data_IF_426389065060
#
_entry.id   IF_426389065060
#
_cell.length_a   1.000
_cell.length_b   1.000
_cell.length_c   1.000
_cell.angle_alpha   90.00
_cell.angle_beta   90.00
_cell.angle_gamma   90.00
#
_symmetry.space_group_name_H-M   'P 1'
#
loop_
_entity.id
_entity.type
_entity.pdbx_description
1 polymer ?
#
# COMPACT_ATOMS: atom_id res chain seq x y z
N UNK A 1 4.30 4.75 7.73
CA UNK A 1 3.93 4.27 7.74
C UNK A 1 4.81 3.75 6.53
N UNK A 2 5.70 2.39 6.45
CA UNK A 2 6.37 2.15 5.21
C UNK A 2 6.24 0.82 4.86
N UNK A 3 6.05 0.47 3.97
CA UNK A 3 5.32 -0.65 2.97
C UNK A 3 6.04 -1.30 1.72
N UNK A 4 6.04 -2.23 2.17
CA UNK A 4 7.08 -2.91 0.81
C UNK A 4 6.07 -4.13 0.18
N UNK A 5 5.99 -3.28 -0.50
CA UNK A 5 5.34 -4.29 -1.99
C UNK A 5 6.19 -5.29 -2.91
N UNK A 6 6.34 -6.34 -2.56
CA UNK A 6 7.19 -7.36 -3.52
C UNK A 6 6.54 -7.57 -5.20
N UNK A 7 5.62 -7.24 -5.05
CA UNK A 7 4.69 -7.85 -6.29
C UNK A 7 5.34 -9.50 -6.80
N UNK A 8 5.71 -9.57 -7.95
CA UNK A 8 5.96 -10.97 -8.34
C UNK A 8 7.45 -11.57 -7.88
N UNK A 9 7.97 -10.95 -6.42
CA UNK A 9 9.10 -11.30 -6.84
C UNK A 9 9.60 -12.36 -5.64
N UNK A 10 10.87 -12.65 -5.61
CA UNK A 10 11.75 -13.68 -4.39
C UNK A 10 10.89 -14.97 -4.39
N UNK A 11 11.59 -15.66 -3.43
CA UNK A 11 11.39 -16.74 -2.73
C UNK A 11 10.91 -16.93 -1.57
N UNK A 12 10.47 -17.76 -1.42
CA UNK A 12 10.22 -18.29 0.16
C UNK A 12 11.61 -18.06 0.80
N UNK A 13 12.50 -18.42 0.87
CA UNK A 13 14.05 -17.87 1.60
C UNK A 13 14.75 -17.02 1.44
N UNK A 14 14.01 -15.71 0.42
CA UNK A 14 14.31 -14.19 0.42
C UNK A 14 13.46 -13.89 1.34
N UNK A 15 12.39 -13.93 1.29
CA UNK A 15 11.14 -13.22 2.13
C UNK A 15 11.73 -13.67 3.63
N UNK A 16 12.57 -15.19 4.09
CA UNK A 16 12.24 -15.09 5.22
C UNK A 16 13.93 -14.62 6.04
N UNK A 17 14.66 -14.10 4.80
CA UNK A 17 15.98 -13.59 5.04
C UNK A 17 16.13 -12.18 5.26
N UNK A 18 14.88 -11.60 4.33
CA UNK A 18 14.40 -10.03 4.39
C UNK A 18 13.85 -10.18 5.60
N UNK A 19 13.06 -10.68 6.39
CA UNK A 19 12.68 -10.59 7.39
C UNK A 19 13.51 -10.21 8.49
N UNK A 20 14.23 -11.52 8.98
CA UNK A 20 15.23 -11.36 9.91
C UNK A 20 16.45 -10.35 9.40
N UNK A 21 16.62 -10.02 8.23
CA UNK A 21 17.99 -8.74 8.32
C UNK A 21 17.06 -7.32 8.84
N UNK A 22 15.91 -7.39 8.12
CA UNK A 22 15.10 -5.91 8.31
C UNK A 22 14.90 -5.54 10.32
N UNK A 23 14.47 -6.70 10.27
CA UNK A 23 14.13 -6.55 11.89
C UNK A 23 15.24 -6.60 13.04
N UNK A 24 16.16 -6.33 12.20
CA UNK A 24 17.61 -6.36 13.13
C UNK A 24 18.41 -4.72 12.77
N UNK A 25 17.67 -4.56 11.81
CA UNK A 25 18.26 -3.13 11.25
C UNK A 25 17.04 -2.14 11.35
N UNK A 26 15.86 -2.06 11.39
CA UNK A 26 14.94 -1.23 11.70
C UNK A 26 15.42 -0.81 13.14
N UNK A 27 15.30 0.83 12.86
CA UNK A 27 14.71 1.13 14.46
C UNK A 27 13.54 1.70 14.53
N UNK A 28 13.20 0.56 15.43
CA UNK A 28 11.79 0.66 15.42
C UNK A 28 11.47 1.51 16.40
N UNK A 29 10.65 2.76 15.70
CA UNK A 29 10.43 3.73 16.29
C UNK A 29 8.47 3.42 16.68
N UNK A 30 8.20 3.85 17.85
CA UNK A 30 6.51 3.11 18.15
C UNK A 30 5.25 4.04 17.31
N UNK A 31 5.90 4.93 16.23
CA UNK A 31 4.79 5.11 15.26
C UNK A 31 5.49 5.56 13.81
N UNK A 32 5.86 4.50 13.45
CA UNK A 32 5.81 4.20 12.12
C UNK A 32 5.70 2.93 12.11
N UNK A 33 4.96 2.27 10.99
CA UNK A 33 4.36 1.15 10.97
C UNK A 33 5.62 -0.13 9.88
N UNK A 34 5.70 -0.78 9.81
CA UNK A 34 6.70 -1.55 8.86
C UNK A 34 6.08 -2.82 8.27
N UNK A 35 5.45 -2.50 6.97
CA UNK A 35 4.87 -3.72 6.63
C UNK A 35 5.12 -4.68 5.08
N UNK A 36 5.45 -5.74 5.56
CA UNK A 36 5.60 -6.71 4.12
C UNK A 36 4.30 -6.88 3.42
N UNK A 37 4.31 -6.90 2.10
CA UNK A 37 3.16 -7.64 0.90
C UNK A 37 4.01 -8.92 0.53
N UNK A 38 4.25 -9.90 0.43
CA UNK A 38 4.32 -10.78 -0.19
C UNK A 38 3.74 -11.13 -1.07
N UNK A 39 4.07 -12.04 -2.44
CA UNK A 39 3.36 -13.06 -2.81
C UNK A 39 2.26 -14.04 -1.99
N UNK A 40 1.01 -14.08 -2.09
CA UNK A 40 0.09 -14.50 -1.32
C UNK A 40 0.67 -15.60 -1.03
N UNK A 41 1.42 -16.77 -2.04
CA UNK A 41 2.09 -18.75 -1.72
C UNK A 41 3.06 -18.14 -0.82
N UNK A 42 3.28 -16.85 -0.27
CA UNK A 42 4.33 -17.16 0.82
C UNK A 42 3.96 -16.22 2.35
N UNK A 43 2.26 -15.96 2.38
CA UNK A 43 2.35 -15.02 3.76
C UNK A 43 2.07 -16.55 4.71
N UNK A 44 1.95 -17.37 4.49
CA UNK A 44 2.12 -18.12 5.88
C UNK A 44 3.82 -18.20 6.50
N UNK A 45 4.50 -18.58 5.19
CA UNK A 45 6.02 -18.59 5.40
C UNK A 45 6.70 -17.13 5.97
N UNK A 46 6.23 -15.99 5.59
CA UNK A 46 6.00 -14.21 5.95
C UNK A 46 5.63 -14.43 7.23
N UNK A 47 4.43 -15.26 7.73
CA UNK A 47 4.19 -14.82 9.12
C UNK A 47 4.76 -15.99 10.21
N UNK A 48 5.35 -16.77 9.84
CA UNK A 48 6.09 -18.02 10.59
C UNK A 48 7.65 -17.39 11.25
N UNK A 49 8.07 -16.62 10.36
CA UNK A 49 9.45 -16.08 10.36
C UNK A 49 9.44 -14.99 10.80
N UNK A 50 8.05 -13.73 11.09
CA UNK A 50 7.49 -12.69 11.96
C UNK A 50 7.96 -13.55 13.66
N UNK A 51 6.64 -14.39 13.59
CA UNK A 51 6.29 -14.87 15.07
C UNK A 51 7.50 -15.69 15.26
N UNK A 52 8.46 -16.71 14.29
CA UNK A 52 9.66 -17.27 15.16
C UNK A 52 11.03 -16.77 15.78
N UNK A 53 10.79 -15.22 15.00
CA UNK A 53 11.95 -13.94 15.77
C UNK A 53 11.09 -12.69 16.54
N UNK A 54 10.17 -12.85 16.79
CA UNK A 54 8.70 -11.93 17.44
C UNK A 54 9.41 -10.42 16.82
N UNK A 55 9.42 -10.39 15.37
CA UNK A 55 9.53 -9.39 14.63
C UNK A 55 8.44 -8.27 14.59
N UNK A 56 8.63 -7.16 14.90
CA UNK A 56 7.72 -5.73 15.08
C UNK A 56 6.87 -5.50 13.31
N UNK A 57 7.75 -6.36 12.59
CA UNK A 57 6.87 -6.35 11.27
C UNK A 57 5.07 -6.86 10.65
N UNK A 58 4.90 -5.90 10.10
CA UNK A 58 3.28 -6.53 10.22
C UNK A 58 2.93 -6.96 8.47
N UNK A 59 2.09 -7.83 8.40
CA UNK A 59 2.08 -8.66 7.78
C UNK A 59 0.83 -8.58 6.57
N UNK A 60 0.99 -8.28 5.12
CA UNK A 60 0.12 -7.64 4.20
C UNK A 60 0.06 -8.56 2.96
N UNK A 61 -1.10 -8.03 2.70
CA UNK A 61 -1.45 -9.40 1.35
C UNK A 61 -1.62 -7.98 0.29
N UNK A 62 -1.13 -8.37 -1.13
CA UNK A 62 -1.29 -8.14 -2.34
C UNK A 62 -2.55 -7.57 -2.86
N UNK A 63 -3.22 -8.71 -2.10
CA UNK A 63 -4.94 -9.43 -2.91
C UNK A 63 -5.84 -9.34 -2.30
N UNK A 64 -7.53 -8.94 -2.41
CA UNK A 64 -8.43 -9.57 -1.64
C UNK A 64 -9.05 -9.81 -2.42
N UNK A 65 -9.94 -11.10 -2.63
CA UNK A 65 -11.11 -11.14 -3.47
C UNK A 65 -12.63 -10.84 -2.56
N UNK A 66 -13.74 -10.47 -3.03
CA UNK A 66 -15.20 -10.22 -2.30
C UNK A 66 -15.86 -11.10 -2.25
N UNK A 67 -15.42 -12.73 -2.29
CA UNK A 67 -16.48 -13.83 -1.97
C UNK A 67 -15.70 -14.26 -0.51
N UNK A 68 -16.39 -14.33 0.08
CA UNK A 68 -16.10 -15.47 1.54
C UNK A 68 -15.78 -16.72 1.24
N UNK A 69 -16.42 -17.15 0.49
CA UNK A 69 -16.00 -18.76 -0.18
C UNK A 69 -16.96 -18.82 -1.59
N UNK A 70 -16.10 -19.57 -2.32
CA UNK A 70 -17.43 -19.93 -3.56
C UNK A 70 -16.25 -20.63 -5.12
N UNK A 71 -17.16 -20.19 -6.48
CA UNK A 71 -16.78 -20.97 -7.54
C UNK A 71 -15.36 -19.69 -8.04
N UNK A 72 -14.07 -19.59 -7.80
CA UNK A 72 -13.16 -18.42 -7.82
C UNK A 72 -11.71 -19.09 -7.44
N UNK A 73 -11.64 -19.65 -8.83
CA UNK A 73 -10.09 -20.73 -9.31
C UNK A 73 -8.86 -19.70 -8.55
N UNK A 74 -7.91 -19.82 -7.55
CA UNK A 74 -6.92 -18.67 -7.62
C UNK A 74 -7.12 -17.46 -6.85
N UNK A 75 -8.19 -17.46 -6.35
CA UNK A 75 -8.73 -16.48 -5.72
C UNK A 75 -8.39 -16.39 -3.96
N UNK A 76 -8.20 -15.32 -3.16
CA UNK A 76 -7.87 -15.25 -1.99
C UNK A 76 -9.02 -14.27 -1.03
N UNK A 77 -9.48 -14.95 -0.21
CA UNK A 77 -10.70 -14.53 0.29
C UNK A 77 -10.11 -14.08 1.77
N UNK A 78 -10.93 -12.79 2.38
CA UNK A 78 -11.01 -12.84 3.73
C UNK A 78 -10.50 -13.52 5.18
N UNK A 79 -11.32 -14.33 4.90
CA UNK A 79 -11.33 -15.41 5.90
C UNK A 79 -9.77 -16.13 5.91
N UNK A 80 -9.19 -16.47 4.40
CA UNK A 80 -7.84 -17.20 4.38
C UNK A 80 -6.52 -16.49 4.59
N UNK A 81 -7.10 -15.02 4.67
CA UNK A 81 -6.14 -13.75 5.12
C UNK A 81 -5.68 -13.81 6.69
N UNK A 82 -6.90 -14.01 7.10
CA UNK A 82 -6.95 -14.11 8.94
C UNK A 82 -6.62 -15.29 9.40
N UNK A 83 -6.63 -16.44 8.65
CA UNK A 83 -5.54 -17.92 9.17
C UNK A 83 -4.42 -17.26 8.95
N UNK A 84 -3.84 -16.45 7.96
CA UNK A 84 -2.45 -16.56 7.99
C UNK A 84 -2.34 -15.06 9.19
N UNK A 85 -3.35 -14.53 9.88
CA UNK A 85 -3.07 -13.17 10.89
C UNK A 85 -2.42 -11.83 9.54
N UNK A 86 -3.06 -11.82 8.40
CA UNK A 86 -2.81 -10.99 7.79
C UNK A 86 -3.54 -9.39 8.74
N UNK A 87 -2.54 -8.60 8.46
CA UNK A 87 -3.06 -7.17 9.33
C UNK A 87 -3.58 -5.78 8.00
N UNK A 88 -2.85 -6.21 7.02
CA UNK A 88 -3.58 -4.97 5.78
C UNK A 88 -3.60 -5.85 4.38
N UNK A 89 -4.24 -5.38 3.37
CA UNK A 89 -4.38 -5.50 2.12
C UNK A 89 -4.41 -4.17 1.19
N UNK A 90 -3.60 -4.70 0.03
CA UNK A 90 -3.76 -3.74 -0.92
C UNK A 90 -4.88 -3.76 -2.01
N UNK A 91 -5.40 -2.82 -1.98
CA UNK A 91 -6.84 -2.89 -2.88
C UNK A 91 -6.76 -1.48 -4.15
N UNK A 92 -6.82 -1.84 -4.93
CA UNK A 92 -6.91 -1.25 -6.46
C UNK A 92 -5.47 -0.65 -7.19
N UNK A 93 -4.47 -1.89 -6.58
CA UNK A 93 -2.99 -1.45 -7.42
C UNK A 93 -3.04 -0.97 -8.61
N UNK A 94 -2.02 -0.37 -9.25
CA UNK A 94 -1.99 0.59 -10.79
C UNK A 94 -2.10 -0.36 -11.47
N UNK A 95 -1.48 -1.92 -11.21
CA UNK A 95 -1.28 -3.27 -12.18
C UNK A 95 -2.67 -4.12 -12.14
N UNK A 96 -3.12 -4.16 -10.84
CA UNK A 96 -4.48 -5.02 -10.70
C UNK A 96 -5.39 -4.14 -11.20
N UNK A 97 -5.62 -2.95 -11.27
CA UNK A 97 -6.63 -2.07 -12.46
C UNK A 97 -6.36 -2.10 -14.23
N UNK A 98 -5.27 -2.25 -14.37
CA UNK A 98 -4.42 -2.36 -15.47
C UNK A 98 -4.75 -3.94 -16.27
N UNK A 99 -4.22 -4.39 -15.55
CA UNK A 99 -3.62 -6.28 -15.49
C UNK A 99 -5.36 -7.06 -15.56
N UNK A 100 -5.85 -6.97 -14.87
CA UNK A 100 -6.76 -7.67 -14.12
C UNK A 100 -8.31 -6.49 -14.74
N UNK A 101 -8.28 -5.50 -15.05
CA UNK A 101 -9.32 -4.45 -15.71
C UNK A 101 -10.66 -4.01 -14.29
N UNK A 102 -9.71 -4.28 -13.00
CA UNK A 102 -10.34 -3.77 -11.68
C UNK A 102 -11.03 -2.45 -11.78
N UNK A 103 -12.47 -2.45 -11.93
CA UNK A 103 -13.41 -1.06 -12.25
C UNK A 103 -13.92 -0.92 -10.59
N UNK A 104 -14.19 -0.09 -10.09
CA UNK A 104 -14.39 0.64 -9.09
C UNK A 104 -15.71 -0.01 -7.99
N UNK A 105 -16.60 -0.28 -9.16
CA UNK A 105 -17.43 -1.48 -8.55
C UNK A 105 -16.66 -3.09 -7.82
N UNK A 106 -15.93 -3.36 -8.56
CA UNK A 106 -15.30 -4.39 -8.01
C UNK A 106 -14.31 -4.30 -6.70
N UNK A 107 -13.44 -2.79 -6.46
CA UNK A 107 -12.91 -2.30 -5.69
C UNK A 107 -13.79 -2.62 -4.42
N UNK A 108 -15.05 -1.70 -4.91
CA UNK A 108 -16.19 -1.73 -3.42
C UNK A 108 -15.94 -2.95 -2.65
N UNK A 109 -16.45 -4.09 -3.58
CA UNK A 109 -16.77 -5.49 -3.08
C UNK A 109 -15.45 -5.75 -2.14
N UNK A 110 -14.48 -5.85 -2.58
CA UNK A 110 -13.04 -5.88 -1.81
C UNK A 110 -12.79 -5.37 -0.54
N UNK A 111 -13.42 -3.53 -0.90
CA UNK A 111 -12.68 -2.35 0.35
C UNK A 111 -14.42 -3.45 1.73
N UNK A 112 -14.95 -3.75 1.20
CA UNK A 112 -16.50 -4.10 2.32
C UNK A 112 -15.61 -5.07 2.74
N UNK A 113 -15.45 -6.09 1.99
CA UNK A 113 -14.69 -7.81 2.07
C UNK A 113 -13.65 -7.51 3.49
N UNK A 114 -12.92 -6.82 3.29
CA UNK A 114 -11.63 -6.56 3.87
C UNK A 114 -11.88 -5.82 5.31
N UNK A 115 -12.85 -4.80 5.21
CA UNK A 115 -13.23 -4.08 7.04
C UNK A 115 -14.61 -5.20 7.40
N UNK A 116 -14.83 -6.09 6.75
CA UNK A 116 -16.17 -6.72 7.77
C UNK A 116 -15.09 -7.90 7.99
N UNK A 117 -13.76 -8.07 7.51
CA UNK A 117 -13.11 -8.92 8.63
C UNK A 117 -11.96 -8.62 9.38
N UNK A 118 -11.93 -7.20 9.55
CA UNK A 118 -11.21 -6.47 10.27
C UNK A 118 -9.91 -6.17 9.57
N UNK A 119 -9.58 -6.02 8.59
CA UNK A 119 -8.05 -6.00 7.94
C UNK A 119 -7.99 -4.55 7.28
N UNK A 120 -6.83 -4.05 7.91
CA UNK A 120 -6.79 -2.22 7.46
C UNK A 120 -6.60 -2.57 5.74
N UNK A 121 -6.94 -1.26 4.90
CA UNK A 121 -6.85 -1.25 3.94
C UNK A 121 -5.82 -0.25 3.51
N UNK A 122 -5.30 -0.54 2.22
CA UNK A 122 -4.11 0.17 1.75
C UNK A 122 -4.65 0.34 0.70
N UNK A 123 -5.28 1.58 0.05
CA UNK A 123 -6.18 1.78 -0.95
C UNK A 123 -5.60 2.71 -1.72
N UNK A 124 -5.45 2.05 -3.33
CA UNK A 124 -4.31 2.58 -4.45
C UNK A 124 -5.01 3.60 -5.00
N UNK A 125 -4.51 4.67 -5.21
CA UNK A 125 -5.43 5.48 -6.62
C UNK A 125 -3.99 6.21 -7.12
N UNK A 126 -4.07 6.48 -8.62
CA UNK A 126 -3.49 7.11 -9.24
C UNK A 126 -3.60 7.87 -10.76
N UNK A 127 -3.03 8.40 -11.06
CA UNK A 127 -3.53 8.85 -12.91
C UNK A 127 -2.66 8.28 -13.56
N UNK A 128 -3.16 8.18 -14.78
CA UNK A 128 -2.28 7.54 -16.36
C UNK A 128 -1.90 8.59 -17.07
N UNK A 129 -0.60 8.45 -17.56
CA UNK A 129 0.37 9.30 -17.96
C UNK A 129 -0.04 10.10 -19.61
N UNK A 130 -1.42 9.76 -19.74
CA UNK A 130 -2.07 10.88 -20.42
C UNK A 130 -2.53 12.12 -20.10
N UNK A 131 -2.64 12.06 -18.48
CA UNK A 131 -3.37 13.14 -17.29
C UNK A 131 -2.40 14.02 -17.64
N UNK A 132 -2.29 15.14 -17.93
CA UNK A 132 -1.07 16.54 -17.82
C UNK A 132 -1.37 17.46 -17.61
N UNK A 133 -2.80 18.09 -16.62
CA UNK A 133 -3.30 19.15 -16.06
C UNK A 133 -3.89 18.04 -15.04
N UNK A 134 -3.48 19.55 -14.21
CA UNK A 134 -4.52 19.27 -12.54
C UNK A 134 -5.38 19.34 -12.40
N UNK A 135 -6.31 19.32 -13.52
CA UNK A 135 -7.85 18.97 -12.96
C UNK A 135 -8.24 18.03 -13.61
N UNK A 136 -7.88 17.34 -14.56
CA UNK A 136 -8.29 16.06 -15.06
C UNK A 136 -7.72 15.22 -14.19
N UNK A 137 -6.52 15.29 -13.14
CA UNK A 137 -5.41 14.17 -12.61
C UNK A 137 -6.68 14.43 -11.48
N UNK A 138 -7.19 15.38 -10.28
CA UNK A 138 -7.90 15.67 -9.67
C UNK A 138 -9.31 15.09 -9.87
N UNK A 139 -9.99 15.47 -10.90
CA UNK A 139 -10.89 14.64 -11.69
C UNK A 139 -11.34 13.06 -11.35
N UNK A 140 -10.15 12.51 -12.37
CA UNK A 140 -9.38 11.21 -12.07
C UNK A 140 -9.83 10.46 -10.73
N UNK A 141 -9.14 10.97 -9.79
CA UNK A 141 -8.85 10.45 -8.18
C UNK A 141 -9.55 10.68 -7.62
N UNK A 142 -10.83 11.70 -7.49
CA UNK A 142 -12.27 12.06 -7.33
C UNK A 142 -13.10 10.48 -7.20
N UNK A 143 -12.91 9.89 -9.09
CA UNK A 143 -13.84 8.88 -8.88
C UNK A 143 -12.95 7.52 -8.27
N UNK A 144 -11.75 7.81 -8.47
CA UNK A 144 -11.31 6.47 -7.69
C UNK A 144 -11.52 6.32 -6.09
N UNK A 145 -11.38 7.77 -5.82
CA UNK A 145 -11.88 7.99 -4.27
C UNK A 145 -13.51 8.02 -4.05
N UNK A 146 -14.02 8.03 -4.92
CA UNK A 146 -15.65 7.29 -4.88
C UNK A 146 -16.14 6.11 -4.46
N UNK A 147 -15.17 5.47 -4.63
CA UNK A 147 -15.17 4.05 -3.99
C UNK A 147 -15.41 4.09 -2.43
N UNK A 148 -14.74 4.83 -1.72
CA UNK A 148 -14.68 5.48 -0.25
C UNK A 148 -16.08 6.33 0.37
N UNK A 149 -16.99 6.67 -0.39
CA UNK A 149 -17.95 7.10 0.26
C UNK A 149 -18.94 6.12 1.48
N UNK A 150 -19.58 6.40 2.14
CA UNK A 150 -20.28 5.97 3.19
C UNK A 150 -19.67 4.43 3.79
N UNK A 151 -18.42 4.94 3.63
CA UNK A 151 -16.88 3.95 4.69
C UNK A 151 -16.58 4.38 5.94
N UNK A 152 -16.64 3.74 6.66
CA UNK A 152 -15.56 3.74 7.82
C UNK A 152 -13.80 4.13 7.69
N UNK A 153 -13.36 5.52 7.01
CA UNK A 153 -12.04 5.40 7.20
C UNK A 153 -11.32 5.15 8.17
N UNK A 154 -11.23 4.92 9.07
CA UNK A 154 -10.35 4.53 10.14
C UNK A 154 -9.27 3.21 10.17
N UNK A 155 -9.62 2.66 8.96
CA UNK A 155 -8.83 1.40 8.57
C UNK A 155 -8.49 1.57 7.89
N UNK A 156 -7.94 2.99 6.98
CA UNK A 156 -8.07 2.84 5.60
C UNK A 156 -7.02 3.81 5.69
N UNK A 157 -5.82 3.63 4.53
CA UNK A 157 -4.30 4.41 4.05
C UNK A 157 -5.27 4.52 2.69
N UNK A 158 -4.42 5.39 2.12
CA UNK A 158 -4.15 6.41 0.71
C UNK A 158 -2.82 5.91 0.35
N UNK A 159 -3.02 5.09 -0.87
CA UNK A 159 -1.63 5.09 -1.07
C UNK A 159 -1.69 5.82 -2.98
N UNK A 160 -0.84 6.65 -3.28
CA UNK A 160 -0.85 7.99 -3.90
C UNK A 160 -0.06 6.87 -5.01
N UNK A 161 -0.13 7.30 -6.20
CA UNK A 161 0.54 5.83 -7.11
C UNK A 161 0.63 6.96 -8.36
N UNK A 162 1.14 8.06 -8.72
CA UNK A 162 1.43 8.36 -10.24
C UNK A 162 1.56 7.48 -11.40
N UNK A 163 1.37 6.81 -12.21
CA UNK A 163 1.69 5.77 -12.90
C UNK A 163 2.39 5.80 -13.85
N UNK A 164 2.64 7.20 -13.92
CA UNK A 164 4.25 7.67 -14.94
C UNK A 164 5.14 7.32 -14.38
N UNK A 165 5.14 7.79 -13.22
CA UNK A 165 6.45 7.28 -12.45
C UNK A 165 6.22 6.09 -11.79
N UNK A 166 5.87 5.09 -12.33
CA UNK A 166 6.18 3.76 -11.41
C UNK A 166 6.67 2.83 -12.14
N UNK A 167 8.36 2.35 -11.71
CA UNK A 167 8.82 1.97 -12.48
C UNK A 167 9.96 2.25 -13.13
N UNK A 168 9.76 3.51 -14.13
CA UNK A 168 10.26 4.31 -14.86
C UNK A 168 11.59 4.95 -14.79
N UNK A 169 11.83 5.18 -13.41
CA UNK A 169 12.93 6.01 -12.49
C UNK A 169 12.72 7.44 -12.70
N UNK A 170 11.47 7.90 -13.19
CA UNK A 170 11.09 9.66 -13.47
C UNK A 170 10.56 9.45 -11.68
N UNK A 171 10.68 10.54 -10.97
CA UNK A 171 10.21 11.18 -9.87
C UNK A 171 9.06 11.91 -10.02
N UNK A 172 7.72 11.70 -9.48
CA UNK A 172 6.85 13.22 -9.64
C UNK A 172 7.60 14.30 -8.54
N UNK A 173 7.86 15.66 -9.01
CA UNK A 173 8.31 16.70 -8.41
C UNK A 173 7.64 16.39 -7.47
N UNK A 174 8.43 17.14 -5.96
CA UNK A 174 8.22 17.34 -4.53
C UNK A 174 6.73 18.23 -4.59
N UNK A 175 6.98 19.06 -5.64
CA UNK A 175 5.68 20.15 -5.30
C UNK A 175 4.03 19.59 -5.52
N UNK A 176 4.31 18.65 -6.34
CA UNK A 176 2.89 17.96 -7.00
C UNK A 176 2.68 16.75 -6.20
N UNK A 177 3.50 16.49 -5.48
CA UNK A 177 3.72 15.42 -4.41
C UNK A 177 2.86 15.89 -3.39
N UNK A 178 3.30 16.90 -2.88
CA UNK A 178 2.44 17.71 -1.93
C UNK A 178 0.85 18.36 -2.41
N UNK A 179 0.85 18.94 -3.73
CA UNK A 179 -0.61 19.60 -4.03
C UNK A 179 -1.44 18.12 -4.33
N UNK A 180 -0.86 16.82 -4.99
CA UNK A 180 -2.00 16.09 -4.76
C UNK A 180 -2.50 15.50 -3.61
N UNK A 181 -1.49 15.16 -2.78
CA UNK A 181 -1.34 14.34 -0.98
C UNK A 181 -2.48 15.77 -0.64
N UNK A 182 -2.26 16.95 -0.42
CA UNK A 182 -3.17 17.85 -0.24
C UNK A 182 -4.15 17.98 0.00
N UNK A 183 -4.68 17.81 -1.63
CA UNK A 183 -6.12 17.45 -2.63
C UNK A 183 -6.58 16.46 -1.86
N UNK A 184 -5.83 15.10 -1.96
CA UNK A 184 -6.36 14.06 -1.75
C UNK A 184 -7.20 14.04 0.04
N UNK A 185 -6.17 14.45 1.06
CA UNK A 185 -6.59 15.04 2.86
C UNK A 185 -8.07 15.63 2.60
N UNK A 186 -8.07 16.64 1.93
CA UNK A 186 -8.98 17.81 1.82
C UNK A 186 -10.71 17.28 1.64
N UNK A 187 -10.27 16.60 -0.08
CA UNK A 187 -11.52 15.32 -0.47
C UNK A 187 -11.77 14.70 0.31
N UNK A 188 -11.37 13.78 1.19
CA UNK A 188 -11.57 12.86 1.99
C UNK A 188 -12.29 12.91 3.28
N UNK A 189 -11.56 14.30 4.05
CA UNK A 189 -12.57 15.22 4.74
C UNK A 189 -13.66 15.79 4.66
N UNK A 190 -14.19 15.68 3.46
CA UNK A 190 -15.24 15.84 2.81
C UNK A 190 -16.59 14.54 3.01
N UNK A 191 -15.88 13.54 2.38
CA UNK A 191 -16.60 12.21 3.08
C UNK A 191 -16.65 11.95 4.22
N UNK A 192 -16.10 12.07 4.91
CA UNK A 192 -15.61 12.34 6.87
C UNK A 192 -14.71 12.65 7.51
N UNK A 193 -15.32 13.70 7.91
CA UNK A 193 -15.31 15.08 8.99
C UNK A 193 -14.31 14.44 9.88
N UNK A 194 -14.32 13.32 10.52
CA UNK A 194 -13.65 12.80 11.51
C UNK A 194 -12.22 12.25 11.79
N UNK A 195 -11.73 12.13 11.08
CA UNK A 195 -10.53 11.26 10.79
C UNK A 195 -9.55 12.28 10.38
N UNK A 196 -8.29 11.79 10.62
CA UNK A 196 -6.84 12.36 10.19
C UNK A 196 -6.33 10.87 9.38
N UNK A 197 -6.53 10.77 7.74
CA UNK A 197 -6.42 9.82 7.08
C UNK A 197 -4.74 10.03 6.61
N UNK A 198 -4.30 8.99 6.48
CA UNK A 198 -2.59 8.48 6.28
C UNK A 198 -2.59 8.70 4.74
N UNK A 199 -1.55 8.75 3.77
CA UNK A 199 -1.99 8.95 2.36
C UNK A 199 -0.19 8.97 2.42
N UNK A 200 -0.01 7.46 1.67
CA UNK A 200 1.42 7.30 1.48
C UNK A 200 1.91 7.52 0.10
N UNK A 201 3.06 7.70 -0.40
CA UNK A 201 3.19 7.77 -1.89
C UNK A 201 4.00 6.72 -2.07
N UNK A 202 3.65 6.15 -3.47
CA UNK A 202 4.04 4.65 -4.05
C UNK A 202 4.10 4.77 -5.70
N UNK A 203 4.96 6.00 -5.97
CA UNK A 203 5.76 5.88 -6.80
C UNK A 203 7.00 5.66 -6.70
N UNK A 204 7.86 6.14 -7.78
CA UNK A 204 9.60 5.85 -7.76
C UNK A 204 10.10 6.07 -6.56
N UNK A 205 10.43 5.42 -5.30
CA UNK A 205 10.88 5.66 -4.39
C UNK A 205 12.51 4.73 -4.53
N UNK A 206 13.45 5.60 -4.36
CA UNK A 206 14.74 5.18 -4.03
C UNK A 206 15.27 5.42 -2.56
N UNK A 207 16.41 5.43 -2.13
CA UNK A 207 17.41 5.88 -1.26
C UNK A 207 17.51 7.28 -1.22
N UNK A 208 17.99 7.60 -2.35
CA UNK A 208 18.48 8.97 -2.22
C UNK A 208 17.32 10.13 -2.89
N UNK A 209 15.83 9.70 -3.07
CA UNK A 209 15.21 10.69 -2.87
C UNK A 209 13.92 10.46 -1.38
N UNK A 210 14.12 9.72 -0.53
CA UNK A 210 13.14 8.65 0.26
C UNK A 210 13.00 10.14 1.26
N UNK A 211 14.54 10.78 1.31
CA UNK A 211 14.23 11.67 2.72
C UNK A 211 13.75 13.02 2.04
N UNK A 212 13.52 13.41 1.09
CA UNK A 212 12.59 14.75 0.98
C UNK A 212 11.40 14.41 0.44
N UNK A 213 11.25 13.19 -0.12
CA UNK A 213 10.04 12.96 -0.27
C UNK A 213 8.76 12.72 1.17
N UNK A 214 10.38 12.00 2.62
CA UNK A 214 8.95 11.66 3.60
C UNK A 214 9.13 13.36 4.26
N UNK A 215 9.51 13.89 4.12
CA UNK A 215 9.55 15.59 4.65
C UNK A 215 9.13 16.36 3.92
N UNK A 216 8.19 15.79 2.64
CA UNK A 216 7.53 16.65 2.37
C UNK A 216 6.35 17.04 3.35
N UNK A 217 5.22 18.17 2.71
CA UNK A 217 4.11 18.22 3.39
C UNK A 217 2.82 17.18 3.01
N UNK A 218 2.13 16.79 4.10
CA UNK A 218 1.10 15.65 3.86
C UNK A 218 1.61 14.29 3.08
N UNK A 219 3.09 14.04 3.31
CA UNK A 219 3.34 12.67 2.71
C UNK A 219 2.97 12.05 4.56
N UNK A 220 2.57 10.99 4.49
CA UNK A 220 2.13 10.14 6.09
C UNK A 220 2.98 9.09 5.70
N UNK A 221 3.90 8.53 5.14
CA UNK A 221 4.63 7.52 4.51
C UNK A 221 5.07 6.86 2.99
N UNK A 222 5.87 5.59 2.90
CA UNK A 222 5.99 5.22 1.52
C UNK A 222 5.42 3.92 1.18
N UNK A 223 4.97 3.71 -0.01
CA UNK A 223 4.40 2.34 -0.63
C UNK A 223 5.64 1.85 -1.77
N UNK A 224 6.56 0.96 -1.52
CA UNK A 224 7.83 0.75 -1.93
C UNK A 224 7.78 -0.38 -2.89
N UNK A 225 8.00 -0.64 -4.15
CA UNK A 225 8.29 -1.23 -5.08
C UNK A 225 9.92 -2.11 -4.70
N UNK A 226 10.30 -2.18 -6.03
CA UNK A 226 11.43 -2.59 -6.43
C UNK A 226 13.04 -2.10 -5.12
N UNK A 227 13.00 -1.01 -4.66
CA UNK A 227 13.82 -0.77 -3.81
C UNK A 227 13.66 -1.26 -2.66
N UNK A 228 12.70 -1.85 -2.35
CA UNK A 228 11.84 -2.47 -0.71
C UNK A 228 12.65 -3.89 -1.08
N UNK A 229 12.80 -4.67 -2.05
CA UNK A 229 13.47 -6.20 -2.09
C UNK A 229 14.70 -6.10 -1.47
N UNK A 230 15.65 -5.28 -1.15
CA UNK A 230 16.98 -5.24 -1.19
C UNK A 230 16.45 -4.32 0.37
N UNK A 231 16.79 -5.63 1.77
CA UNK A 231 16.94 -5.21 2.81
C UNK A 231 17.33 -4.41 3.62
N UNK A 232 18.86 -3.80 2.96
CA UNK A 232 19.76 -2.41 3.29
C UNK A 232 19.26 -1.69 2.83
N UNK A 233 18.84 -1.26 1.71
CA UNK A 233 17.98 -0.19 0.96
C UNK A 233 16.63 0.14 2.11
N UNK A 234 16.15 -1.20 2.21
CA UNK A 234 14.57 -0.67 3.08
C UNK A 234 14.61 -0.63 4.01
N UNK A 235 15.56 -1.00 5.03
CA UNK A 235 15.73 -0.28 6.69
C UNK A 235 16.56 0.83 6.62
N UNK A 236 17.08 1.65 5.51
CA UNK A 236 17.74 2.94 5.62
C UNK A 236 16.75 3.93 5.19
N UNK A 237 15.83 3.16 4.29
CA UNK A 237 14.84 4.29 3.88
C UNK A 237 13.47 4.12 5.59
N UNK A 238 13.06 2.99 5.85
CA UNK A 238 12.55 3.20 6.92
C UNK A 238 12.97 3.73 8.47
N UNK A 239 14.19 3.76 8.69
CA UNK A 239 14.87 5.05 9.85
C UNK A 239 15.03 6.25 9.35
N UNK A 240 14.65 6.46 8.08
CA UNK A 240 14.33 7.77 7.84
C UNK A 240 13.02 8.59 8.49
N UNK A 241 12.00 7.51 8.73
CA UNK A 241 10.87 7.93 9.05
C UNK A 241 9.76 8.72 10.26
#
# INVERSE_FOLDING_TARGET
MIISNWKTNGTQADIERWIKEVSKKIEYKNRTECIICPPSCYLNSARQSINKINSPIKLGSQEIYSNQQGALTGGINAQMLNDFSTEFVLIGHSEQRQYLNEGNTSLRLKLDSAIDAGISVIFCIGEPSNMKDDESTKSHLKDQLSVLKNTDLGSITIAYEPIWAIGTGLNAGIKHIESIHSFIKVYLNTLNTNKNISVVYGGSVKLDNSEEILSSNNVDGLLIGGASLDSDTFSKIYNLS
#
